data_IF_033316578146
#
_entry.id   IF_033316578146
#
_cell.length_a   1.000
_cell.length_b   1.000
_cell.length_c   1.000
_cell.angle_alpha   90.00
_cell.angle_beta   90.00
_cell.angle_gamma   90.00
#
_symmetry.space_group_name_H-M   'P 1'
#
loop_
_entity.id
_entity.type
_entity.pdbx_description
1 polymer ?
#
# COMPACT_ATOMS: atom_id res chain seq x y z
N UNK A 1 -16.67 -12.66 -12.04
CA UNK A 1 -15.90 -11.72 -11.90
C UNK A 1 -15.53 -11.48 -10.04
N UNK A 2 -14.15 -11.12 -10.25
CA UNK A 2 -13.93 -11.10 -9.14
C UNK A 2 -14.06 -9.86 -8.30
N UNK A 3 -14.30 -9.95 -7.19
CA UNK A 3 -14.83 -8.30 -6.17
C UNK A 3 -13.33 -8.26 -5.47
N UNK A 4 -12.73 -6.96 -5.53
CA UNK A 4 -11.34 -7.08 -4.65
C UNK A 4 -11.65 -6.03 -3.49
N UNK A 5 -11.26 -6.04 -2.25
CA UNK A 5 -11.42 -5.20 -1.33
C UNK A 5 -9.97 -4.61 -0.82
N UNK A 6 -9.88 -3.69 -0.89
CA UNK A 6 -8.38 -2.84 -0.88
C UNK A 6 -8.09 -2.15 0.22
N UNK A 7 -7.33 -2.66 1.07
CA UNK A 7 -7.06 -2.17 2.69
C UNK A 7 -6.11 -1.18 2.81
N UNK A 8 -5.92 -0.47 3.21
CA UNK A 8 -4.39 0.07 3.68
C UNK A 8 -4.63 0.41 4.45
N UNK A 9 -2.72 -0.52 5.26
CA UNK A 9 -2.24 -0.67 6.57
C UNK A 9 -3.17 0.38 7.92
N UNK A 10 -3.18 0.01 9.24
CA UNK A 10 -3.60 1.07 10.01
C UNK A 10 -2.19 1.87 10.24
N UNK A 11 -2.63 3.00 11.35
CA UNK A 11 -1.23 3.74 11.67
C UNK A 11 0.08 2.90 12.56
N UNK A 12 1.17 2.98 11.82
CA UNK A 12 2.67 2.47 11.97
C UNK A 12 3.43 3.71 12.20
N UNK A 13 4.43 3.10 13.40
CA UNK A 13 5.15 4.11 14.28
C UNK A 13 5.88 5.54 12.97
N UNK A 14 6.13 4.65 11.55
CA UNK A 14 6.34 5.67 10.58
C UNK A 14 5.88 6.84 9.91
N UNK A 15 4.64 6.47 10.42
CA UNK A 15 3.23 7.51 10.34
C UNK A 15 2.97 8.45 11.12
N UNK A 16 3.30 8.24 12.75
CA UNK A 16 3.47 8.66 13.71
C UNK A 16 4.50 9.80 14.05
N UNK A 17 5.78 9.15 13.75
CA UNK A 17 7.67 10.03 13.33
C UNK A 17 7.41 10.67 12.15
N UNK A 18 6.51 11.10 11.43
CA UNK A 18 6.21 11.60 10.21
C UNK A 18 7.48 10.96 9.09
N UNK A 19 7.78 9.44 8.88
CA UNK A 19 9.29 9.04 8.47
C UNK A 19 8.49 8.63 6.80
N UNK A 20 9.20 8.54 5.90
CA UNK A 20 9.20 7.94 4.99
C UNK A 20 9.15 6.80 4.89
N UNK A 21 8.04 5.72 4.78
CA UNK A 21 8.52 4.38 5.37
C UNK A 21 7.63 3.26 3.93
N UNK A 22 8.41 3.22 3.18
CA UNK A 22 8.07 2.53 2.07
C UNK A 22 8.40 1.02 2.24
N UNK A 23 9.73 0.41 2.07
CA UNK A 23 9.68 -1.13 2.52
C UNK A 23 10.50 -1.06 4.26
N UNK A 24 10.63 -0.12 4.49
CA UNK A 24 11.02 -0.03 6.02
C UNK A 24 10.38 -0.99 7.01
N UNK A 25 10.46 -1.52 7.83
CA UNK A 25 9.08 -2.53 8.56
C UNK A 25 8.70 -2.00 9.89
N UNK A 26 8.44 -0.61 9.74
CA UNK A 26 7.59 -0.16 11.23
C UNK A 26 6.36 -1.49 11.85
N UNK A 27 6.54 -1.20 13.12
CA UNK A 27 5.72 -1.69 13.99
C UNK A 27 4.53 -0.62 13.57
N UNK A 28 3.11 -1.30 14.72
CA UNK A 28 1.51 -0.23 14.53
C UNK A 28 1.91 0.49 15.66
N UNK A 29 1.05 1.23 15.95
CA UNK A 29 0.83 2.25 17.14
C UNK A 29 -0.13 2.06 17.96
N UNK A 30 -0.54 2.50 19.47
CA UNK A 30 -1.84 2.40 19.87
C UNK A 30 -3.21 2.92 19.31
N UNK A 31 -2.87 3.90 18.22
CA UNK A 31 -3.99 4.08 17.91
C UNK A 31 -4.19 3.15 16.28
N UNK A 32 -3.08 3.04 15.74
CA UNK A 32 -2.82 1.39 14.69
C UNK A 32 -4.12 0.41 15.35
N UNK A 33 -3.40 -0.33 16.21
CA UNK A 33 -4.27 -1.16 17.47
C UNK A 33 -5.59 -1.07 17.47
N UNK A 34 -6.32 0.06 17.39
CA UNK A 34 -7.35 0.81 17.60
C UNK A 34 -8.52 0.34 16.48
N UNK A 35 -7.55 0.95 15.08
CA UNK A 35 -8.31 0.99 14.12
C UNK A 35 -8.04 -0.25 13.62
N UNK A 36 -7.33 -1.19 13.83
CA UNK A 36 -7.57 -2.57 13.47
C UNK A 36 -8.56 -3.17 14.44
N UNK A 37 -9.61 -2.87 15.60
CA UNK A 37 -10.46 -3.27 16.17
C UNK A 37 -11.59 -2.99 15.00
N UNK A 38 -11.96 -1.50 15.07
CA UNK A 38 -12.70 -1.42 13.93
C UNK A 38 -12.63 -1.73 12.93
N UNK A 39 -11.66 -1.96 12.15
CA UNK A 39 -11.40 -2.68 10.36
C UNK A 39 -11.99 -4.31 11.00
N UNK A 40 -11.85 -4.62 11.86
CA UNK A 40 -12.61 -6.27 12.21
C UNK A 40 -13.74 -6.42 12.54
N UNK A 41 -14.65 -5.25 12.69
CA UNK A 41 -16.03 -5.31 12.75
C UNK A 41 -16.84 -5.03 11.67
N UNK A 42 -15.75 -4.00 11.03
CA UNK A 42 -15.97 -3.65 9.14
C UNK A 42 -16.30 -4.83 8.43
N UNK A 43 -15.23 -5.92 8.81
CA UNK A 43 -15.61 -6.86 7.43
C UNK A 43 -15.81 -8.30 8.28
N UNK A 44 -16.84 -8.57 9.54
CA UNK A 44 -17.11 -9.21 10.31
C UNK A 44 -18.40 -9.98 9.67
N UNK A 45 -19.07 -9.49 8.87
CA UNK A 45 -20.17 -10.08 8.00
C UNK A 45 -19.98 -10.44 6.40
N UNK A 46 -18.93 -9.31 5.87
CA UNK A 46 -17.89 -9.55 4.36
C UNK A 46 -17.61 -11.11 4.10
N UNK A 47 -17.88 -11.95 3.59
CA UNK A 47 -17.29 -12.79 3.14
C UNK A 47 -16.34 -12.66 2.49
N UNK A 48 -15.27 -13.81 2.28
CA UNK A 48 -14.17 -13.34 1.82
C UNK A 48 -13.10 -14.81 1.55
N UNK A 49 -12.74 -15.28 0.76
CA UNK A 49 -12.37 -16.12 0.04
C UNK A 49 -10.42 -16.56 0.49
N UNK A 50 -10.40 -15.32 0.28
CA UNK A 50 -8.56 -15.39 0.59
C UNK A 50 -8.29 -14.04 0.98
N UNK A 51 -7.59 -13.83 1.48
CA UNK A 51 -6.33 -12.16 1.93
C UNK A 51 -5.04 -12.37 1.21
N UNK A 52 -4.68 -11.40 0.72
CA UNK A 52 -3.29 -11.01 -0.01
C UNK A 52 -2.69 -9.71 0.89
N UNK A 53 -1.59 -10.54 1.44
CA UNK A 53 -0.93 -9.33 2.37
C UNK A 53 0.59 -9.16 1.77
N UNK A 54 0.68 -7.52 1.96
CA UNK A 54 1.93 -7.49 1.84
C UNK A 54 3.26 -7.64 2.82
N UNK A 55 4.05 -8.12 2.76
CA UNK A 55 4.75 -9.32 3.89
C UNK A 55 5.55 -8.10 4.71
N UNK A 56 5.17 -7.10 4.96
CA UNK A 56 5.53 -5.75 6.24
C UNK A 56 5.00 -5.67 7.39
N UNK A 57 5.42 -5.91 8.84
CA UNK A 57 4.37 -5.94 10.14
C UNK A 57 3.11 -5.22 9.77
N UNK A 58 3.23 -4.11 9.23
CA UNK A 58 1.41 -3.55 9.69
C UNK A 58 0.22 -3.93 8.63
N UNK A 59 1.17 -4.26 7.55
CA UNK A 59 -0.03 -5.21 6.60
C UNK A 59 -0.33 -6.36 6.81
N UNK A 60 0.33 -7.20 7.77
CA UNK A 60 -0.07 -8.56 7.89
C UNK A 60 -0.88 -8.20 9.22
N UNK A 61 -0.75 -7.44 9.91
CA UNK A 61 -1.66 -7.52 11.23
C UNK A 61 -2.75 -6.71 10.60
N UNK A 62 -2.67 -5.95 9.49
CA UNK A 62 -4.19 -5.57 8.89
C UNK A 62 -4.81 -6.57 8.17
N UNK A 63 -4.03 -7.67 7.69
CA UNK A 63 -4.44 -8.77 6.98
C UNK A 63 -5.24 -9.51 8.48
N UNK A 64 -4.54 -9.56 9.25
CA UNK A 64 -5.26 -10.56 10.49
C UNK A 64 -6.58 -9.74 11.22
N UNK A 65 -6.45 -8.50 11.62
CA UNK A 65 -7.73 -7.96 11.46
C UNK A 65 -8.79 -8.18 10.58
N UNK A 66 -8.88 -7.80 9.25
CA UNK A 66 -9.78 -8.61 7.97
C UNK A 66 -10.60 -9.69 8.19
N UNK A 67 -9.14 -10.90 8.78
CA UNK A 67 -9.82 -12.12 8.75
C UNK A 67 -10.32 -12.82 10.03
N UNK A 68 -10.39 -11.33 10.72
CA UNK A 68 -11.15 -11.50 12.37
C UNK A 68 -11.14 -12.76 13.00
N UNK A 69 -10.24 -13.87 13.03
CA UNK A 69 -10.19 -15.21 13.38
C UNK A 69 -10.97 -16.13 13.24
N UNK A 70 -11.16 -16.11 11.38
CA UNK A 70 -12.03 -16.73 10.74
C UNK A 70 -10.89 -17.62 9.78
N UNK A 71 -10.97 -19.21 9.54
CA UNK A 71 -10.21 -19.84 9.03
C UNK A 71 -10.20 -18.87 7.14
N UNK A 72 -9.24 -17.84 7.18
CA UNK A 72 -9.12 -17.34 5.89
C UNK A 72 -7.67 -17.42 5.56
N UNK A 73 -7.16 -18.14 4.43
CA UNK A 73 -5.59 -18.19 4.09
C UNK A 73 -5.52 -16.38 3.96
N UNK A 74 -4.11 -16.54 4.74
CA UNK A 74 -3.10 -15.48 4.49
C UNK A 74 -2.16 -15.36 3.78
N UNK A 75 -2.47 -14.76 2.41
CA UNK A 75 -0.90 -14.94 1.62
C UNK A 75 -0.36 -13.99 1.25
N UNK A 76 1.16 -13.98 1.42
CA UNK A 76 2.22 -13.11 1.41
C UNK A 76 2.23 -12.76 0.09
N UNK A 77 2.02 -11.51 -0.42
CA UNK A 77 2.17 -10.91 -2.08
C UNK A 77 3.23 -9.94 -1.74
N UNK A 78 4.37 -10.39 -2.20
CA UNK A 78 5.71 -9.20 -2.65
C UNK A 78 5.10 -7.70 -3.39
N UNK A 79 4.49 -8.48 -4.34
CA UNK A 79 3.56 -7.26 -5.33
C UNK A 79 3.08 -6.12 -5.06
N UNK A 80 2.45 -6.45 -3.79
CA UNK A 80 1.52 -5.46 -3.09
C UNK A 80 2.58 -4.29 -2.44
N UNK A 81 3.75 -4.66 -2.02
CA UNK A 81 4.86 -3.77 -1.44
C UNK A 81 4.51 -2.48 -1.39
N UNK A 82 5.11 -1.28 -0.77
CA UNK A 82 4.81 0.11 -0.96
C UNK A 82 6.28 0.16 -1.46
N UNK A 83 6.13 1.35 -2.18
CA UNK A 83 7.65 1.94 -2.90
C UNK A 83 8.74 1.94 -2.35
N UNK A 84 9.93 1.61 -2.84
CA UNK A 84 10.62 1.63 -2.10
C UNK A 84 11.57 2.67 -2.22
N UNK A 85 11.58 3.29 -1.15
CA UNK A 85 12.45 5.06 -1.23
C UNK A 85 13.77 4.72 -1.35
N UNK A 86 14.41 4.00 -1.06
CA UNK A 86 15.87 4.09 -1.12
C UNK A 86 17.15 4.65 -0.11
N UNK A 87 17.61 5.40 -0.59
CA UNK A 87 18.25 6.38 0.96
C UNK A 87 17.09 7.32 1.58
N UNK A 88 16.04 7.40 0.75
CA UNK A 88 15.03 8.48 1.77
C UNK A 88 14.44 7.00 3.04
N UNK A 89 14.31 5.61 3.02
CA UNK A 89 13.28 5.43 3.97
C UNK A 89 13.97 5.14 5.54
N UNK A 90 12.91 5.76 6.44
CA UNK A 90 13.23 5.12 7.53
C UNK A 90 13.48 6.99 8.14
N UNK A 91 13.66 8.00 7.21
CA UNK A 91 14.18 9.26 7.84
C UNK A 91 12.97 10.45 7.41
N UNK A 92 13.34 10.98 8.43
CA UNK A 92 12.32 12.57 7.81
C UNK A 92 11.62 12.83 6.66
N UNK A 93 10.45 13.11 6.52
CA UNK A 93 9.97 12.98 5.31
C UNK A 93 10.16 14.47 4.23
N UNK A 94 9.81 15.15 4.91
CA UNK A 94 10.52 16.67 4.52
C UNK A 94 11.66 17.34 4.65
N UNK A 95 12.16 17.44 5.56
CA UNK A 95 13.84 17.39 5.35
C UNK A 95 14.84 16.81 4.42
N UNK A 96 14.23 14.95 3.97
CA UNK A 96 15.37 14.16 3.45
C UNK A 96 15.01 14.82 1.67
N UNK A 97 13.23 14.86 1.61
CA UNK A 97 13.09 15.33 0.26
C UNK A 97 13.58 16.75 -0.22
N UNK A 98 14.00 17.61 0.48
CA UNK A 98 14.34 18.62 0.56
C UNK A 98 16.14 19.26 0.23
N UNK A 99 16.54 17.97 1.20
CA UNK A 99 17.89 17.82 1.17
C UNK A 99 18.25 17.07 -0.17
N UNK A 100 17.89 16.48 -1.00
CA UNK A 100 17.75 16.01 -2.16
C UNK A 100 17.40 16.73 -3.50
N UNK A 101 18.40 17.10 -4.66
CA UNK A 101 18.23 18.22 -5.49
C UNK A 101 16.70 17.38 -6.44
N UNK A 102 16.55 18.36 -6.60
CA UNK A 102 14.89 18.07 -7.60
C UNK A 102 13.27 16.87 -6.55
N UNK A 103 14.21 15.91 -5.72
CA UNK A 103 13.37 15.21 -5.47
C UNK A 103 12.15 16.02 -4.55
N UNK A 104 11.59 16.64 -3.87
CA UNK A 104 10.64 17.49 -2.86
C UNK A 104 9.49 17.73 -4.24
N UNK A 105 10.37 18.39 -5.71
CA UNK A 105 9.38 19.11 -6.43
C UNK A 105 8.87 17.88 -7.53
N UNK A 106 9.75 17.15 -7.97
CA UNK A 106 9.67 16.15 -8.51
C UNK A 106 8.11 15.21 -7.90
N UNK A 107 8.16 14.97 -6.06
CA UNK A 107 7.18 14.37 -5.36
C UNK A 107 5.92 14.99 -5.57
N UNK A 108 5.93 16.58 -5.58
CA UNK A 108 5.08 17.64 -4.78
C UNK A 108 4.31 17.54 -6.49
N UNK A 109 4.94 17.53 -7.40
CA UNK A 109 4.60 18.12 -8.62
C UNK A 109 4.56 17.73 -10.35
N UNK A 110 5.12 16.07 -9.97
CA UNK A 110 5.43 15.19 -10.98
C UNK A 110 5.83 14.28 -10.40
N UNK A 111 4.88 13.60 -9.22
CA UNK A 111 4.87 12.24 -8.94
C UNK A 111 4.76 11.21 -9.54
N UNK A 112 4.28 10.91 -10.82
CA UNK A 112 5.40 9.99 -12.02
C UNK A 112 6.53 9.68 -12.29
N UNK A 113 7.29 10.82 -11.96
CA UNK A 113 8.71 10.81 -12.16
C UNK A 113 9.31 10.51 -10.82
N UNK A 114 8.50 10.42 -9.85
CA UNK A 114 9.23 10.05 -8.52
C UNK A 114 10.40 8.82 -8.46
N UNK A 115 11.84 9.22 -8.28
CA UNK A 115 12.38 8.17 -8.60
C UNK A 115 14.13 8.21 -7.30
N UNK A 116 13.43 8.04 -6.29
CA UNK A 116 14.49 8.25 -4.91
C UNK A 116 15.92 7.61 -5.37
N UNK A 117 17.30 7.93 -5.10
CA UNK A 117 18.54 7.45 -5.03
C UNK A 117 18.19 6.08 -4.61
N UNK A 118 18.60 4.70 -5.39
CA UNK A 118 18.39 3.33 -4.78
C UNK A 118 17.76 3.01 -4.30
N UNK A 119 16.57 3.69 -4.69
CA UNK A 119 14.80 3.22 -4.51
C UNK A 119 14.54 2.98 -5.58
N UNK A 120 13.01 2.55 -5.57
CA UNK A 120 12.37 1.94 -6.73
C UNK A 120 11.70 3.81 -7.55
N UNK A 121 11.59 3.57 -8.78
CA UNK A 121 10.61 4.72 -9.90
C UNK A 121 9.47 4.00 -9.51
N UNK A 122 8.47 5.12 -9.33
CA UNK A 122 7.22 5.30 -9.04
C UNK A 122 6.45 4.35 -10.65
N UNK A 123 6.92 5.06 -11.52
CA UNK A 123 6.62 4.06 -12.81
C UNK A 123 6.51 2.46 -13.32
N UNK A 124 7.63 2.32 -12.18
CA UNK A 124 7.94 0.87 -11.70
C UNK A 124 7.03 0.05 -10.94
N UNK A 125 6.48 0.78 -9.94
CA UNK A 125 5.56 0.80 -8.81
C UNK A 125 4.08 0.48 -9.14
N UNK A 126 3.31 1.14 -10.38
CA UNK A 126 2.63 1.62 -11.03
C UNK A 126 2.35 0.17 -11.62
N UNK A 127 3.11 -0.44 -12.44
CA UNK A 127 3.11 -1.56 -13.85
C UNK A 127 2.99 -2.61 -12.59
N UNK A 128 4.51 -2.40 -11.53
CA UNK A 128 3.87 -3.57 -10.62
C UNK A 128 2.50 -4.23 -9.80
N UNK A 129 1.99 -3.29 -9.52
CA UNK A 129 0.75 -3.27 -8.37
C UNK A 129 -0.08 -3.51 -9.92
N UNK A 130 -0.20 -2.84 -10.69
CA UNK A 130 -1.38 -3.34 -12.05
C UNK A 130 -1.28 -4.77 -12.96
N UNK A 131 0.04 -5.24 -12.84
CA UNK A 131 0.14 -6.30 -13.19
C UNK A 131 -0.37 -7.56 -12.00
N UNK A 132 0.05 -7.47 -10.62
CA UNK A 132 0.00 -8.26 -9.54
C UNK A 132 -1.72 -7.76 -9.26
N UNK A 133 -2.03 -6.85 -9.52
CA UNK A 133 -4.17 -6.93 -9.55
C UNK A 133 -3.92 -7.88 -10.30
N UNK A 134 -4.13 -7.71 -11.77
CA UNK A 134 -4.74 -8.38 -12.71
C UNK A 134 -4.14 -10.25 -12.25
N UNK A 135 -2.79 -9.96 -12.08
CA UNK A 135 -2.74 -11.77 -11.85
C UNK A 135 -3.62 -12.63 -10.85
N UNK A 136 -3.97 -11.49 -9.59
CA UNK A 136 -4.75 -11.60 -8.81
C UNK A 136 -6.27 -12.04 -9.14
N UNK A 137 -6.79 -11.06 -9.80
CA UNK A 137 -8.17 -11.37 -10.62
C UNK A 137 -8.27 -12.33 -11.05
N UNK A 138 -7.13 -12.77 -11.68
CA UNK A 138 -7.42 -14.17 -13.06
C UNK A 138 -7.15 -15.84 -11.95
N UNK A 139 -6.58 -15.16 -10.91
CA UNK A 139 -6.62 -16.62 -10.20
C UNK A 139 -7.53 -16.94 -9.43
N UNK A 140 -8.13 -15.40 -8.81
CA UNK A 140 -9.36 -15.52 -8.32
C UNK A 140 -10.77 -15.33 -8.53
N UNK A 141 -11.29 -15.93 -9.87
CA UNK A 141 -12.35 -15.60 -10.70
C UNK A 141 -13.04 -16.63 -9.86
N UNK A 142 -14.48 -15.52 -9.73
CA UNK A 142 -15.60 -15.90 -9.16
C UNK A 142 -15.54 -15.95 -7.52
N UNK A 143 -14.57 -15.29 -7.24
CA UNK A 143 -14.23 -15.00 -5.61
C UNK A 143 -14.03 -13.72 -5.38
N UNK A 144 -14.34 -13.16 -3.98
CA UNK A 144 -14.16 -12.29 -3.39
C UNK A 144 -12.88 -12.44 -2.19
N UNK A 145 -11.92 -11.32 -2.68
CA UNK A 145 -10.41 -11.20 -1.79
C UNK A 145 -10.20 -10.23 -1.00
N UNK A 146 -9.33 -10.03 -0.34
CA UNK A 146 -8.82 -8.31 0.05
C UNK A 146 -7.21 -8.46 0.21
N UNK A 147 -6.31 -6.96 -0.03
CA UNK A 147 -5.10 -7.10 -0.34
C UNK A 147 -4.88 -6.07 0.77
N UNK A 148 -4.41 -6.25 1.70
CA UNK A 148 -3.74 -5.61 2.91
C UNK A 148 -2.81 -4.93 1.96
N UNK A 149 -2.32 -3.67 2.03
CA UNK A 149 -1.07 -2.56 0.92
C UNK A 149 -1.50 -1.90 1.91
N UNK A 150 -0.72 -0.42 0.91
CA UNK A 150 0.14 0.51 1.70
C UNK A 150 -0.58 1.84 0.68
N UNK A 151 -0.34 3.04 1.21
CA UNK A 151 -1.15 4.29 0.80
C UNK A 151 -0.51 4.70 -0.67
N UNK A 152 0.74 4.66 -1.14
CA UNK A 152 1.56 5.21 -2.50
C UNK A 152 0.94 4.48 -3.16
N UNK A 153 1.52 2.73 -3.30
CA UNK A 153 0.56 1.80 -4.23
C UNK A 153 -0.70 1.85 -3.96
N UNK A 154 -1.31 1.61 -3.79
CA UNK A 154 -3.26 2.51 -3.63
C UNK A 154 -3.34 3.30 -3.98
N UNK A 155 -2.66 4.78 -4.20
CA UNK A 155 -2.67 5.41 -5.00
C UNK A 155 -2.45 5.36 -6.54
N UNK A 156 -1.38 4.54 -6.88
CA UNK A 156 -1.07 3.68 -7.70
C UNK A 156 -1.96 3.09 -8.64
N UNK A 157 -2.74 2.47 -7.68
CA UNK A 157 -3.70 1.47 -8.44
C UNK A 157 -5.18 2.40 -8.84
N UNK A 158 -5.96 2.89 -8.18
CA UNK A 158 -6.53 4.37 -8.20
C UNK A 158 -6.52 4.85 -9.34
N UNK A 159 -5.01 5.13 -9.70
CA UNK A 159 -5.15 6.75 -11.10
C UNK A 159 -4.85 5.24 -11.97
N UNK A 160 -4.26 4.41 -12.10
CA UNK A 160 -4.68 2.85 -13.53
C UNK A 160 -5.88 2.75 -13.73
N UNK A 161 -6.85 2.34 -12.26
CA UNK A 161 -8.37 2.21 -12.59
C UNK A 161 -9.15 3.42 -13.20
N UNK A 162 -8.85 4.55 -12.63
CA UNK A 162 -9.85 5.95 -12.89
C UNK A 162 -9.46 6.49 -14.64
N UNK A 163 -7.88 6.62 -14.53
CA UNK A 163 -7.49 7.53 -15.40
C UNK A 163 -6.86 7.06 -16.98
N UNK A 164 -6.42 5.45 -16.33
CA UNK A 164 -5.09 4.64 -17.25
C UNK A 164 -3.85 5.35 -17.67
N UNK A 165 -4.05 6.46 -17.01
CA UNK A 165 -2.51 7.39 -17.42
C UNK A 165 -2.03 7.55 -15.86
N UNK A 166 -0.78 7.19 -15.92
CA UNK A 166 0.31 7.76 -14.68
C UNK A 166 0.66 8.99 -14.65
N UNK A 167 0.42 10.06 -15.38
CA UNK A 167 0.54 11.67 -15.66
C UNK A 167 -0.44 12.09 -14.66
N UNK A 168 -1.45 11.44 -14.32
CA UNK A 168 -2.92 12.26 -13.66
C UNK A 168 -2.48 11.55 -12.63
N UNK A 169 -1.37 10.62 -11.45
CA UNK A 169 -1.29 10.49 -10.19
C UNK A 169 -1.33 11.83 -9.49
N UNK A 170 -0.93 13.07 -9.99
CA UNK A 170 -1.35 14.04 -9.23
C UNK A 170 -2.31 14.57 -9.02
N UNK A 171 -3.35 14.25 -9.48
CA UNK A 171 -4.65 14.91 -9.35
C UNK A 171 -5.72 13.93 -8.95
N UNK A 172 -4.87 12.28 -8.36
CA UNK A 172 -5.38 11.19 -8.35
C UNK A 172 -5.45 11.07 -6.97
N UNK A 173 -7.06 11.23 -6.16
CA UNK A 173 -7.30 11.20 -4.44
C UNK A 173 -6.28 10.25 -3.72
N UNK A 174 -5.70 10.33 -2.85
CA UNK A 174 -5.53 9.53 -1.62
C UNK A 174 -6.54 8.64 -0.77
#
# INVERSE_FOLDING_TARGET
MTEIYIVRHCEAQGNLKRLFQGVSDFDITETGAKQLEYLKKRFENIHLDKIYASPLIRTRKTALAVAGGRDIEIKDEPGIIELNGGVVEGKPFKETFNSIPGLAETWDNHPEDFAPPQGEKMRDAYERIWNTVKRIAVENSGKTVALATHGGITRCLMCRLLNGDITKLASTPW
#
